data_IF_348981995635
#
_entry.id   IF_348981995635
#
_cell.length_a   1.000
_cell.length_b   1.000
_cell.length_c   1.000
_cell.angle_alpha   90.00
_cell.angle_beta   90.00
_cell.angle_gamma   90.00
#
_symmetry.space_group_name_H-M   'P 1'
#
loop_
_entity.id
_entity.type
_entity.pdbx_description
1 polymer ?
#
# COMPACT_ATOMS: atom_id res chain seq x y z
N UNK A 1 13.37 9.77 -11.12
CA UNK A 1 13.77 8.21 -11.46
C UNK A 1 13.05 7.42 -10.13
N UNK A 2 12.28 6.35 -10.45
CA UNK A 2 11.83 5.72 -9.13
C UNK A 2 13.08 4.67 -8.46
N UNK A 3 12.60 5.25 -7.11
CA UNK A 3 13.46 4.30 -6.33
C UNK A 3 12.81 3.22 -6.44
N UNK A 4 14.13 2.18 -6.40
CA UNK A 4 14.24 0.60 -6.58
C UNK A 4 13.34 0.50 -5.71
N UNK A 5 13.23 0.89 -4.16
CA UNK A 5 12.00 0.11 -3.73
C UNK A 5 10.54 0.50 -3.60
N UNK A 6 10.23 1.72 -4.91
CA UNK A 6 9.13 2.14 -5.36
C UNK A 6 8.58 1.39 -6.22
N UNK A 7 9.67 0.81 -7.06
CA UNK A 7 9.27 -0.08 -8.63
C UNK A 7 8.64 -1.44 -7.55
N UNK A 8 9.62 -1.93 -6.74
CA UNK A 8 9.09 -2.93 -6.21
C UNK A 8 7.49 -3.23 -6.04
N UNK A 9 7.00 -2.20 -4.94
CA UNK A 9 6.02 -2.15 -4.88
C UNK A 9 5.17 -1.92 -5.90
N UNK A 10 5.17 -1.11 -6.65
CA UNK A 10 4.63 -1.22 -7.97
C UNK A 10 4.27 -2.52 -8.50
N UNK A 11 5.08 -2.95 -8.77
CA UNK A 11 5.49 -4.50 -9.31
C UNK A 11 4.28 -5.45 -8.29
N UNK A 12 4.56 -5.61 -6.77
CA UNK A 12 3.54 -6.13 -6.27
C UNK A 12 2.11 -5.57 -6.59
N UNK A 13 1.65 -4.32 -6.70
CA UNK A 13 0.43 -3.98 -6.48
C UNK A 13 -0.01 -4.35 -7.59
N UNK A 14 0.77 -4.67 -8.63
CA UNK A 14 0.04 -4.92 -10.15
C UNK A 14 0.13 -6.02 -10.62
N UNK A 15 0.89 -7.09 -9.87
CA UNK A 15 0.51 -8.69 -10.18
C UNK A 15 -0.26 -9.06 -8.93
N UNK A 16 -0.58 -8.69 -7.46
CA UNK A 16 -2.06 -8.91 -6.84
C UNK A 16 -3.04 -8.52 -7.42
N UNK A 17 -3.09 -7.28 -8.41
CA UNK A 17 -4.24 -6.87 -9.04
C UNK A 17 -4.60 -7.87 -10.40
N UNK A 18 -3.96 -8.34 -11.42
CA UNK A 18 -3.62 -9.07 -12.09
C UNK A 18 -4.05 -10.41 -12.02
N UNK A 19 -3.32 -11.40 -11.06
CA UNK A 19 -3.34 -12.47 -10.77
C UNK A 19 -5.27 -12.28 -10.16
N UNK A 20 -5.66 -11.35 -9.15
CA UNK A 20 -6.66 -11.60 -8.49
C UNK A 20 -7.75 -11.38 -9.80
N UNK A 21 -7.99 -10.54 -10.54
CA UNK A 21 -8.73 -10.39 -11.66
C UNK A 21 -8.63 -11.63 -12.76
N UNK A 22 -7.31 -12.35 -12.78
CA UNK A 22 -7.36 -13.06 -13.60
C UNK A 22 -8.40 -14.65 -13.39
N UNK A 23 -8.10 -14.86 -11.58
CA UNK A 23 -8.65 -15.99 -10.94
C UNK A 23 -10.23 -15.47 -10.88
N UNK A 24 -10.68 -14.53 -10.27
CA UNK A 24 -12.04 -14.10 -10.43
C UNK A 24 -12.67 -14.16 -11.95
N UNK A 25 -12.07 -13.94 -12.76
CA UNK A 25 -12.72 -14.01 -14.21
C UNK A 25 -12.40 -15.81 -14.74
N UNK A 26 -11.30 -16.20 -14.58
CA UNK A 26 -11.17 -17.77 -14.35
C UNK A 26 -12.70 -18.69 -14.02
N UNK A 27 -12.66 -18.33 -12.37
CA UNK A 27 -13.60 -18.79 -11.63
C UNK A 27 -15.29 -18.85 -11.72
N UNK A 28 -15.40 -17.36 -12.02
CA UNK A 28 -16.54 -17.02 -12.44
C UNK A 28 -17.11 -17.06 -13.84
N UNK A 29 -16.31 -16.54 -15.04
CA UNK A 29 -16.84 -16.02 -16.47
C UNK A 29 -16.26 -17.66 -17.27
N UNK A 30 -15.19 -18.56 -17.02
CA UNK A 30 -15.09 -19.43 -17.62
C UNK A 30 -16.05 -20.85 -16.94
N UNK A 31 -15.57 -20.80 -15.43
CA UNK A 31 -16.19 -21.92 -14.39
C UNK A 31 -17.39 -22.39 -14.72
N UNK A 32 -18.67 -20.97 -15.57
CA UNK A 32 -19.73 -21.44 -15.47
C UNK A 32 -20.40 -21.85 -13.46
N UNK A 33 -20.76 -21.06 -13.14
CA UNK A 33 -21.26 -20.94 -11.96
C UNK A 33 -22.65 -21.53 -11.43
N UNK A 34 -23.53 -21.10 -12.63
CA UNK A 34 -24.23 -21.55 -13.00
C UNK A 34 -24.98 -22.99 -12.68
N UNK A 35 -24.10 -24.03 -13.11
CA UNK A 35 -23.94 -25.21 -13.31
C UNK A 35 -23.11 -26.31 -11.83
N UNK A 36 -22.44 -25.06 -10.96
CA UNK A 36 -21.71 -25.74 -9.58
C UNK A 36 -23.28 -26.11 -8.78
N UNK A 37 -22.18 -27.28 -8.18
CA UNK A 37 -23.42 -27.72 -6.66
C UNK A 37 -22.93 -27.59 -5.99
N UNK A 38 -24.42 -27.48 -5.08
CA UNK A 38 -24.61 -26.63 -3.37
C UNK A 38 -22.92 -26.95 -2.76
N UNK A 39 -22.34 -28.30 -2.60
CA UNK A 39 -21.07 -28.35 -1.92
C UNK A 39 -20.07 -27.63 -2.18
N UNK A 40 -20.03 -27.20 -3.74
CA UNK A 40 -18.91 -26.76 -3.68
C UNK A 40 -18.77 -25.06 -3.82
N UNK A 41 -19.99 -25.01 -3.96
CA UNK A 41 -20.32 -23.10 -3.69
C UNK A 41 -20.11 -22.90 -1.95
N UNK A 42 -20.25 -24.42 -1.55
CA UNK A 42 -20.41 -24.21 0.27
C UNK A 42 -18.26 -23.95 0.34
N UNK A 43 -17.11 -24.51 -0.31
CA UNK A 43 -15.98 -24.11 -0.40
C UNK A 43 -15.65 -23.25 -1.54
N UNK A 44 -16.18 -22.77 -2.43
CA UNK A 44 -15.64 -22.02 -3.41
C UNK A 44 -15.58 -20.87 -2.65
N UNK A 45 -16.94 -20.12 -2.27
CA UNK A 45 -16.76 -18.61 -1.66
C UNK A 45 -16.37 -18.51 -0.19
N UNK A 46 -15.55 -19.16 0.31
CA UNK A 46 -14.96 -19.01 1.71
C UNK A 46 -13.46 -18.95 1.08
N UNK A 47 -12.72 -19.71 0.30
CA UNK A 47 -12.21 -20.09 -0.27
C UNK A 47 -11.43 -18.05 -1.27
N UNK A 48 -12.59 -18.12 -2.26
CA UNK A 48 -12.62 -17.24 -2.88
C UNK A 48 -12.35 -15.60 -2.07
N UNK A 49 -13.15 -15.68 -1.15
CA UNK A 49 -12.91 -14.53 0.35
C UNK A 49 -11.70 -14.51 0.52
N UNK A 50 -11.21 -15.09 1.14
CA UNK A 50 -10.08 -15.68 1.56
C UNK A 50 -8.54 -15.40 0.63
N UNK A 51 -9.04 -15.70 -0.89
CA UNK A 51 -7.89 -15.34 -1.52
C UNK A 51 -7.86 -13.87 -2.15
N UNK A 52 -9.25 -13.40 -2.15
CA UNK A 52 -9.51 -12.23 -2.72
C UNK A 52 -8.91 -10.86 -1.25
N UNK A 53 -9.03 -11.31 -0.04
CA UNK A 53 -8.04 -10.99 1.52
C UNK A 53 -6.97 -11.12 0.88
N UNK A 54 -5.93 -11.85 0.89
CA UNK A 54 -4.69 -11.87 0.47
C UNK A 54 -4.29 -10.91 -0.46
N UNK A 55 -4.79 -10.91 -1.49
CA UNK A 55 -4.54 -10.35 -3.08
C UNK A 55 -4.74 -8.72 -2.47
N UNK A 56 -5.69 -8.50 -1.48
CA UNK A 56 -5.91 -7.17 -1.38
C UNK A 56 -4.62 -6.40 -0.56
N UNK A 57 -4.81 -7.24 0.74
CA UNK A 57 -3.60 -7.25 1.45
C UNK A 57 -2.52 -6.97 0.55
N UNK A 58 -1.94 -7.51 -0.18
CA UNK A 58 -0.94 -7.68 -0.90
C UNK A 58 -0.67 -6.33 -2.06
N UNK A 59 -1.51 -5.93 -2.75
CA UNK A 59 -2.28 -5.15 -2.98
C UNK A 59 -1.83 -3.39 -2.44
N UNK A 60 -2.55 -3.39 -1.26
CA UNK A 60 -2.44 -2.18 -0.37
C UNK A 60 -0.99 -2.56 0.00
N UNK A 61 -0.05 -3.02 0.60
CA UNK A 61 1.26 -2.86 0.69
C UNK A 61 1.77 -2.23 -0.25
N UNK A 62 1.78 -2.85 -1.72
CA UNK A 62 2.30 -2.86 -3.04
C UNK A 62 2.43 -1.15 -2.84
N UNK A 63 1.09 -0.86 -2.86
CA UNK A 63 0.30 0.32 -3.08
C UNK A 63 1.11 1.40 -2.25
N UNK A 64 1.09 1.30 -1.09
CA UNK A 64 1.85 2.16 0.42
C UNK A 64 3.34 2.06 0.06
N UNK A 65 4.18 1.01 -0.42
CA UNK A 65 5.85 1.04 -0.92
C UNK A 65 5.59 1.90 -2.03
N UNK A 66 4.66 2.11 -2.70
CA UNK A 66 4.65 2.87 -4.16
C UNK A 66 4.79 4.05 -4.59
N UNK A 67 3.96 4.98 -2.88
CA UNK A 67 3.57 5.82 -2.82
C UNK A 67 4.02 6.78 -1.97
N UNK A 68 5.10 6.02 -0.96
CA UNK A 68 5.69 6.26 0.22
C UNK A 68 6.90 7.00 -0.63
N UNK A 69 7.40 8.27 -0.48
CA UNK A 69 8.27 8.89 -0.97
C UNK A 69 9.73 8.46 0.04
N UNK A 70 10.84 8.05 -0.77
CA UNK A 70 11.71 7.44 -0.05
C UNK A 70 12.32 8.84 1.31
N UNK A 71 12.64 8.56 2.36
CA UNK A 71 12.83 9.18 3.46
C UNK A 71 14.11 10.01 2.97
N UNK A 72 13.49 11.49 3.31
CA UNK A 72 14.67 12.39 3.15
C UNK A 72 15.79 11.98 3.93
N UNK A 73 16.87 12.44 2.99
CA UNK A 73 18.29 12.52 3.88
C UNK A 73 18.20 13.77 5.24
N UNK A 74 18.96 12.18 6.63
CA UNK A 74 18.40 13.21 7.93
C UNK A 74 19.08 14.56 7.83
N UNK A 75 19.96 14.38 7.10
CA UNK A 75 20.75 16.13 7.22
C UNK A 75 19.57 17.30 6.95
N UNK A 76 18.73 17.04 6.16
CA UNK A 76 17.79 18.26 5.49
C UNK A 76 16.16 18.26 6.86
N UNK A 77 16.12 17.21 7.82
CA UNK A 77 15.35 17.08 8.67
C UNK A 77 15.74 17.37 9.94
N UNK A 78 17.40 17.48 10.18
CA UNK A 78 18.00 18.08 11.56
C UNK A 78 18.08 19.76 11.04
N UNK A 79 18.24 20.22 9.71
CA UNK A 79 18.23 21.58 9.41
C UNK A 79 16.83 22.40 9.53
N UNK A 80 15.77 22.10 9.04
CA UNK A 80 14.76 22.28 9.03
C UNK A 80 13.94 22.10 10.62
N UNK A 81 14.45 21.33 11.32
CA UNK A 81 14.21 21.45 13.01
C UNK A 81 15.07 22.55 13.74
N UNK A 82 16.24 22.62 13.12
CA UNK A 82 17.57 23.96 13.49
C UNK A 82 16.78 25.40 13.64
N UNK A 83 16.37 25.46 12.23
CA UNK A 83 16.12 26.79 12.02
C UNK A 83 14.41 26.67 12.14
N UNK A 84 13.46 26.02 12.84
CA UNK A 84 12.31 26.30 13.66
C UNK A 84 12.43 26.26 15.07
N UNK A 85 13.61 26.22 15.55
CA UNK A 85 14.29 25.70 17.06
C UNK A 85 14.93 27.11 17.22
N UNK A 86 15.36 27.86 16.14
CA UNK A 86 15.86 29.38 16.44
C UNK A 86 14.79 30.55 15.88
N UNK A 87 14.31 30.29 15.57
CA UNK A 87 12.89 30.77 15.38
C UNK A 87 12.23 30.98 16.85
N UNK A 88 12.07 30.15 17.30
CA UNK A 88 10.85 30.06 18.99
C UNK A 88 11.90 30.86 20.01
N UNK A 89 12.66 30.52 19.37
CA UNK A 89 14.01 31.23 20.49
C UNK A 89 14.25 32.94 20.91
N UNK A 90 13.70 33.35 19.47
CA UNK A 90 13.65 34.72 19.61
C UNK A 90 12.81 35.89 19.99
N UNK A 91 11.77 35.50 20.58
CA UNK A 91 10.87 36.22 21.46
C UNK A 91 11.11 36.58 23.21
N UNK A 92 12.06 35.74 23.71
CA UNK A 92 11.90 35.77 25.34
C UNK A 92 13.10 36.60 25.56
N UNK A 93 14.10 37.23 24.55
CA UNK A 93 15.00 38.14 25.24
C UNK A 93 14.47 39.87 24.88
N UNK A 94 13.61 40.40 24.39
CA UNK A 94 12.85 41.29 24.36
C UNK A 94 11.91 42.18 26.06
N UNK A 95 12.00 41.28 26.82
CA UNK A 95 11.18 41.90 27.96
C UNK A 95 11.70 41.41 28.99
N UNK A 96 13.43 42.17 29.63
CA UNK A 96 13.60 42.41 30.63
C UNK A 96 14.50 44.11 30.66
N UNK A 97 13.97 44.80 30.45
CA UNK A 97 14.59 46.10 30.70
C UNK A 97 13.22 46.84 31.14
#
# INVERSE_FOLDING_TARGET
MVSKDQGIGGIIFLACAVIGILYSVGLFYFGDPSNWSIPFWLVTVPVFIAFIAVMGIGAWIGWTMATTPPPKPIEEITSEIEEEAKEEEKPEKKTEK
#
